data_IF_322158764700
#
_entry.id   IF_322158764700
#
_cell.length_a   1.000
_cell.length_b   1.000
_cell.length_c   1.000
_cell.angle_alpha   90.00
_cell.angle_beta   90.00
_cell.angle_gamma   90.00
#
_symmetry.space_group_name_H-M   'P 1'
#
loop_
_entity.id
_entity.type
_entity.pdbx_description
1 polymer ?
#
# COMPACT_ATOMS: atom_id res chain seq x y z
N UNK A 1 -4.51 4.53 16.71
CA UNK A 1 -3.45 5.68 16.84
C UNK A 1 -3.84 6.78 16.02
N UNK A 2 -3.42 6.31 14.73
CA UNK A 2 -3.56 7.72 13.52
C UNK A 2 -5.33 8.61 13.68
N UNK A 3 -6.15 7.66 13.69
CA UNK A 3 -7.53 8.70 13.69
C UNK A 3 -8.11 8.98 15.20
N UNK A 4 -7.51 8.26 16.39
CA UNK A 4 -7.96 8.31 17.48
C UNK A 4 -6.92 9.15 17.84
N UNK A 5 -5.76 9.77 17.63
CA UNK A 5 -4.77 11.01 18.44
C UNK A 5 -4.37 11.94 17.14
N UNK A 6 -3.74 11.08 16.52
CA UNK A 6 -3.25 12.21 15.24
C UNK A 6 -4.23 13.78 14.50
N UNK A 7 -5.11 12.65 13.98
CA UNK A 7 -6.33 13.21 13.01
C UNK A 7 -6.96 14.09 14.06
N UNK A 8 -7.50 13.68 15.11
CA UNK A 8 -8.55 14.97 16.05
C UNK A 8 -7.74 15.96 16.13
N UNK A 9 -6.54 16.02 16.76
CA UNK A 9 -5.51 17.20 17.57
C UNK A 9 -5.29 17.83 16.26
N UNK A 10 -4.70 17.14 15.08
CA UNK A 10 -4.32 18.57 14.13
C UNK A 10 -5.57 18.98 13.62
N UNK A 11 -7.07 18.05 13.30
CA UNK A 11 -7.78 19.19 13.11
C UNK A 11 -8.56 20.22 14.17
N UNK A 12 -8.46 20.08 15.84
CA UNK A 12 -8.53 21.15 16.55
C UNK A 12 -7.65 22.22 16.66
N UNK A 13 -6.33 21.91 15.97
CA UNK A 13 -5.23 23.21 15.92
C UNK A 13 -5.62 24.01 14.90
N UNK A 14 -6.15 23.38 13.54
CA UNK A 14 -6.30 24.23 12.51
C UNK A 14 -7.63 24.85 12.62
N UNK A 15 -8.47 23.99 13.37
CA UNK A 15 -10.10 24.67 13.52
C UNK A 15 -9.64 26.24 14.80
N UNK A 16 -8.78 26.28 15.56
CA UNK A 16 -8.17 27.07 16.13
C UNK A 16 -8.10 28.44 15.82
N UNK A 17 -7.61 28.26 14.22
CA UNK A 17 -6.81 29.24 13.80
C UNK A 17 -8.21 29.71 12.91
N UNK A 18 -9.34 29.35 12.46
CA UNK A 18 -10.29 29.43 11.66
C UNK A 18 -9.88 28.58 10.49
N UNK A 19 -9.64 27.76 10.45
CA UNK A 19 -8.99 26.88 9.17
C UNK A 19 -10.17 25.71 9.24
N UNK A 20 -11.08 25.09 8.10
CA UNK A 20 -11.60 23.92 7.93
C UNK A 20 -10.52 23.09 7.23
N UNK A 21 -11.45 21.69 7.57
CA UNK A 21 -10.19 20.36 7.76
C UNK A 21 -11.32 19.21 7.11
N UNK A 22 -10.80 18.41 5.90
CA UNK A 22 -11.66 16.68 6.33
C UNK A 22 -10.26 15.79 5.79
N UNK A 23 -11.23 14.66 5.62
CA UNK A 23 -10.38 13.55 5.61
C UNK A 23 -9.52 14.08 3.71
N UNK A 24 -8.50 13.43 3.62
CA UNK A 24 -8.48 13.19 2.41
C UNK A 24 -9.09 12.74 1.32
N UNK A 25 -8.93 13.14 0.48
CA UNK A 25 -10.54 12.23 -1.28
C UNK A 25 -9.89 12.03 -2.09
N UNK A 26 -9.82 11.74 -2.91
CA UNK A 26 -9.66 11.45 -4.34
C UNK A 26 -11.34 11.41 -5.11
N UNK A 27 -11.39 12.53 -5.71
CA UNK A 27 -12.41 12.89 -6.31
C UNK A 27 -12.87 12.26 -7.87
N UNK A 28 -13.62 11.52 -7.70
CA UNK A 28 -13.97 11.13 -9.52
C UNK A 28 -15.23 10.88 -9.51
N UNK A 29 -15.97 11.43 -11.15
CA UNK A 29 -17.24 10.89 -11.13
C UNK A 29 -17.69 10.06 -12.13
N UNK A 30 -18.87 9.25 -12.00
CA UNK A 30 -19.09 8.02 -12.52
C UNK A 30 -20.37 8.94 -12.94
N UNK A 31 -20.83 8.96 -14.69
CA UNK A 31 -22.14 9.58 -14.80
C UNK A 31 -22.69 10.68 -13.82
N UNK A 32 -23.91 10.90 -13.57
CA UNK A 32 -24.16 11.84 -12.37
C UNK A 32 -24.20 11.86 -11.06
N UNK A 33 -23.06 10.77 -10.68
CA UNK A 33 -22.69 10.44 -9.33
C UNK A 33 -21.73 10.73 -8.53
N UNK A 34 -21.45 11.76 -8.03
CA UNK A 34 -20.23 12.10 -7.17
C UNK A 34 -19.72 11.01 -6.51
N UNK A 35 -17.78 10.33 -6.59
CA UNK A 35 -17.53 9.53 -6.26
C UNK A 35 -16.10 9.94 -5.26
N UNK A 36 -16.53 9.74 -4.01
CA UNK A 36 -15.07 10.05 -2.77
C UNK A 36 -14.18 9.17 -2.62
N UNK A 37 -13.07 8.88 -2.83
CA UNK A 37 -12.64 7.74 -2.47
C UNK A 37 -11.42 8.43 -1.05
N UNK A 38 -11.43 7.36 -0.14
CA UNK A 38 -10.55 7.58 0.84
C UNK A 38 -9.13 7.42 -0.04
N UNK A 39 -8.26 8.03 1.01
CA UNK A 39 -6.71 7.59 0.57
C UNK A 39 -6.62 6.05 0.23
N UNK A 40 -5.98 6.25 -1.39
CA UNK A 40 -5.77 4.97 -2.36
C UNK A 40 -5.16 4.20 -1.31
N UNK A 41 -5.08 2.88 -1.49
CA UNK A 41 -4.41 1.34 -0.55
C UNK A 41 -3.48 1.21 -2.00
N UNK A 42 -3.28 2.02 -2.46
CA UNK A 42 -1.68 1.52 -3.45
C UNK A 42 -0.70 1.94 -2.75
N UNK A 43 0.26 0.68 -3.24
CA UNK A 43 1.47 0.73 -1.69
C UNK A 43 2.99 1.42 -2.20
N UNK A 44 2.60 2.42 -3.30
CA UNK A 44 3.33 3.47 -3.78
C UNK A 44 3.80 4.60 -2.76
N UNK A 45 4.64 5.80 -3.37
CA UNK A 45 5.11 6.62 -2.57
C UNK A 45 5.17 6.42 -0.87
N UNK A 46 4.78 7.24 -0.08
CA UNK A 46 4.72 7.25 1.57
C UNK A 46 3.74 6.27 1.76
N UNK A 47 3.65 5.22 1.09
CA UNK A 47 2.63 4.20 1.80
C UNK A 47 3.86 2.91 1.85
N UNK A 48 4.63 3.14 1.29
CA UNK A 48 6.31 2.69 1.43
C UNK A 48 6.63 2.78 2.96
N UNK A 49 6.32 3.56 3.58
CA UNK A 49 6.89 3.83 5.01
C UNK A 49 5.90 2.96 6.00
N UNK A 50 4.62 2.94 5.45
CA UNK A 50 3.69 2.00 6.37
C UNK A 50 4.02 0.65 6.27
N UNK A 51 4.30 0.12 4.73
CA UNK A 51 5.04 -1.36 4.59
C UNK A 51 6.32 -1.82 5.49
N UNK A 52 6.59 -0.76 6.27
CA UNK A 52 7.40 -1.55 7.20
C UNK A 52 7.17 -0.98 9.06
N UNK A 53 5.96 -1.19 8.82
CA UNK A 53 5.05 -0.58 10.02
C UNK A 53 5.66 0.58 10.73
N UNK A 54 5.56 1.20 9.84
CA UNK A 54 6.05 2.76 10.01
C UNK A 54 4.53 3.55 10.19
N UNK A 55 4.38 4.84 11.15
CA UNK A 55 3.76 6.02 10.49
C UNK A 55 4.16 7.24 9.53
N UNK A 56 3.60 7.08 8.49
CA UNK A 56 3.53 8.44 7.68
C UNK A 56 2.15 9.11 7.70
N UNK A 57 2.29 10.56 7.73
CA UNK A 57 1.08 11.30 7.11
C UNK A 57 1.40 11.94 6.19
N UNK A 58 0.13 12.22 5.21
CA UNK A 58 0.07 12.85 4.27
C UNK A 58 -1.00 13.92 4.47
N UNK A 59 -0.54 15.64 4.30
CA UNK A 59 -1.55 16.41 4.55
C UNK A 59 -1.28 17.45 3.25
N UNK A 60 -2.74 17.50 2.91
CA UNK A 60 -2.45 18.26 1.17
C UNK A 60 -3.44 19.62 1.19
N UNK A 61 -3.13 20.64 0.82
CA UNK A 61 -3.86 22.14 0.53
C UNK A 61 -4.31 21.97 -0.86
N UNK A 62 -5.57 22.41 -0.73
CA UNK A 62 -5.91 22.66 -2.35
C UNK A 62 -5.27 23.67 -2.61
N UNK A 63 -4.86 23.46 -4.01
CA UNK A 63 -3.74 24.17 -4.60
C UNK A 63 -3.51 24.41 -6.29
N UNK A 64 -4.14 23.23 -6.59
CA UNK A 64 -4.33 22.85 -8.54
C UNK A 64 -5.23 23.54 -8.64
N UNK A 65 -4.60 24.83 -10.04
CA UNK A 65 -5.35 25.75 -10.89
C UNK A 65 -5.86 27.00 -10.02
N UNK A 66 -5.25 27.44 -9.06
CA UNK A 66 -5.63 28.77 -8.20
C UNK A 66 -4.33 29.38 -7.69
N UNK A 67 -2.95 29.36 -8.43
CA UNK A 67 -2.27 29.72 -8.83
C UNK A 67 -1.43 30.53 -7.11
N UNK A 68 -1.02 31.63 -7.19
CA UNK A 68 -0.67 31.75 -6.00
C UNK A 68 -1.55 33.00 -5.04
N UNK A 69 -3.08 32.38 -5.09
CA UNK A 69 -4.68 32.44 -4.23
C UNK A 69 -4.26 32.08 -2.85
N UNK A 70 -4.90 32.50 -2.06
CA UNK A 70 -4.27 32.35 -0.51
C UNK A 70 -3.56 31.43 -0.23
N UNK A 71 -2.22 31.83 -0.73
CA UNK A 71 -1.02 31.61 -0.26
C UNK A 71 -0.58 31.01 1.71
N UNK A 72 -0.94 32.53 1.83
CA UNK A 72 -0.84 33.01 3.57
C UNK A 72 -1.69 31.25 3.92
N UNK A 73 -2.74 31.25 3.71
CA UNK A 73 -3.81 30.64 4.39
C UNK A 73 -3.02 28.68 4.57
N UNK A 74 -2.85 28.78 2.91
CA UNK A 74 -2.24 27.30 2.65
C UNK A 74 -1.16 27.22 3.42
N UNK A 75 -0.42 28.30 3.78
CA UNK A 75 1.22 28.17 4.21
C UNK A 75 1.06 27.93 5.71
N UNK A 76 -0.12 28.13 6.31
CA UNK A 76 -0.16 28.16 7.21
C UNK A 76 -1.14 27.12 7.55
N UNK A 77 -2.07 26.36 7.49
CA UNK A 77 -2.22 25.36 7.18
C UNK A 77 -1.33 24.27 6.89
N UNK A 78 -0.48 24.17 6.23
CA UNK A 78 0.43 23.18 5.98
C UNK A 78 1.26 23.20 7.16
N UNK A 79 1.52 24.47 7.59
CA UNK A 79 2.59 24.43 8.80
C UNK A 79 2.18 24.10 10.15
N UNK A 80 1.10 24.64 10.26
CA UNK A 80 0.23 24.53 11.60
C UNK A 80 0.01 22.61 11.92
N UNK A 81 -0.02 22.31 10.76
CA UNK A 81 -0.47 20.53 10.34
C UNK A 81 1.06 19.76 10.85
N UNK A 82 1.86 20.45 10.32
CA UNK A 82 3.51 19.95 10.70
C UNK A 82 3.25 19.83 11.86
N UNK A 83 3.65 21.27 12.46
CA UNK A 83 3.96 21.74 14.01
C UNK A 83 3.48 20.73 14.92
N UNK A 84 1.77 20.59 14.45
CA UNK A 84 0.92 20.22 15.45
C UNK A 84 1.47 18.57 15.24
N UNK A 85 1.61 17.56 14.42
CA UNK A 85 2.15 16.31 14.55
C UNK A 85 3.35 16.16 14.92
N UNK A 86 4.52 16.66 14.92
CA UNK A 86 5.89 16.72 15.42
C UNK A 86 5.41 17.16 16.92
N UNK A 87 4.51 18.30 17.48
CA UNK A 87 4.20 18.01 19.07
C UNK A 87 3.50 17.01 19.57
N UNK A 88 2.49 16.33 19.45
CA UNK A 88 1.85 15.19 19.78
C UNK A 88 2.99 14.13 18.94
N UNK A 89 3.78 14.20 18.65
CA UNK A 89 4.42 12.65 18.37
C UNK A 89 5.45 13.07 19.77
N UNK A 90 6.46 14.11 20.18
CA UNK A 90 7.09 14.54 21.13
C UNK A 90 6.05 14.32 22.55
N UNK A 91 5.11 14.65 22.63
CA UNK A 91 4.54 14.83 23.98
C UNK A 91 3.79 13.08 24.16
N UNK A 92 3.56 12.48 23.13
CA UNK A 92 3.55 10.98 23.40
C UNK A 92 4.45 10.01 23.05
N UNK A 93 5.39 10.59 22.84
CA UNK A 93 6.79 9.66 22.18
C UNK A 93 7.12 8.51 22.83
N UNK A 94 6.59 7.68 24.01
CA UNK A 94 7.01 6.53 24.88
C UNK A 94 5.45 6.03 23.69
N UNK A 95 3.99 6.39 23.88
CA UNK A 95 3.29 6.16 23.45
C UNK A 95 3.07 5.37 21.46
N UNK A 96 3.92 6.16 20.92
CA UNK A 96 4.39 6.15 19.55
C UNK A 96 5.37 5.28 19.28
N UNK A 97 6.22 5.13 20.28
CA UNK A 97 7.34 4.12 20.56
C UNK A 97 6.97 2.85 19.98
N UNK A 98 6.46 2.55 21.41
CA UNK A 98 5.55 1.31 21.54
C UNK A 98 4.74 0.82 20.94
N UNK A 99 3.73 1.41 20.66
CA UNK A 99 3.00 0.99 19.85
C UNK A 99 3.59 0.39 18.97
N UNK A 100 4.38 1.17 17.80
CA UNK A 100 5.55 1.08 16.77
C UNK A 100 5.74 -0.35 16.96
N UNK A 101 6.56 -0.47 18.03
CA UNK A 101 7.58 -1.60 18.34
C UNK A 101 6.36 -2.62 18.43
N UNK A 102 5.65 -3.17 19.32
CA UNK A 102 4.60 -4.09 19.60
C UNK A 102 4.01 -3.93 17.90
N UNK A 103 3.62 -3.21 17.22
CA UNK A 103 3.15 -3.81 15.76
C UNK A 103 4.05 -4.31 15.03
N UNK A 104 5.31 -4.19 15.03
CA UNK A 104 6.56 -4.82 14.11
C UNK A 104 6.40 -5.93 14.93
N UNK A 105 6.91 -6.12 15.85
CA UNK A 105 7.04 -7.39 16.84
C UNK A 105 5.62 -8.41 16.26
N UNK A 106 4.58 -7.85 16.77
CA UNK A 106 3.45 -9.02 15.97
C UNK A 106 3.04 -9.18 14.75
N UNK A 107 3.92 -8.28 13.63
CA UNK A 107 3.83 -8.51 12.30
C UNK A 107 5.10 -9.33 12.09
N UNK A 108 6.16 -9.27 12.52
CA UNK A 108 7.03 -10.59 12.04
C UNK A 108 6.05 -11.74 13.09
N UNK A 109 5.80 -12.06 14.19
CA UNK A 109 5.96 -13.21 14.42
C UNK A 109 4.28 -13.75 14.13
N UNK A 110 3.33 -13.05 13.94
CA UNK A 110 1.96 -13.62 13.43
C UNK A 110 2.15 -14.45 11.77
N UNK A 111 0.94 -15.30 11.87
CA UNK A 111 0.97 -15.73 10.76
C UNK A 111 -0.35 -15.61 9.95
N UNK A 112 -0.89 -14.44 9.95
CA UNK A 112 -1.77 -13.86 9.51
C UNK A 112 -2.07 -14.25 7.97
N UNK A 113 -3.09 -14.24 7.01
CA UNK A 113 -3.25 -13.88 5.97
C UNK A 113 -2.65 -12.50 5.45
N UNK A 114 -2.06 -12.77 4.16
CA UNK A 114 -1.44 -11.52 3.68
C UNK A 114 -3.07 -10.94 2.44
N UNK A 115 -3.02 -10.07 2.69
CA UNK A 115 -3.95 -8.86 1.71
C UNK A 115 -3.24 -9.17 -0.35
N UNK A 116 -3.47 -9.39 -0.79
CA UNK A 116 -3.17 -9.38 -2.05
C UNK A 116 -4.11 -8.22 -3.63
N UNK A 117 -5.25 -8.78 -3.17
CA UNK A 117 -5.72 -7.27 -3.67
C UNK A 117 -6.81 -7.22 -2.40
N UNK A 118 -7.34 -5.73 -2.93
CA UNK A 118 -8.00 -5.00 -1.70
C UNK A 118 -9.34 -4.18 -2.50
N UNK A 119 -10.40 -3.58 -1.58
CA UNK A 119 -11.34 -2.10 -2.59
C UNK A 119 -12.05 -1.65 -1.40
N UNK A 120 -12.02 -0.86 -1.96
CA UNK A 120 -13.02 0.28 -0.92
C UNK A 120 -14.12 -0.42 -0.47
N UNK A 121 -14.46 0.11 0.65
CA UNK A 121 -16.26 -0.16 1.05
C UNK A 121 -16.80 0.83 0.79
N UNK A 122 -17.80 0.94 -0.64
CA UNK A 122 -18.56 2.02 -1.14
C UNK A 122 -19.69 1.79 -0.20
N UNK A 123 -20.07 3.11 0.16
CA UNK A 123 -21.19 3.65 0.87
C UNK A 123 -21.87 5.15 0.34
N UNK A 124 -23.10 5.14 0.53
CA UNK A 124 -24.06 6.96 0.40
C UNK A 124 -23.91 7.67 1.43
N UNK A 125 -23.27 8.64 1.33
CA UNK A 125 -23.47 9.71 2.49
C UNK A 125 -23.11 11.14 1.94
N UNK A 126 -23.11 11.75 2.50
CA UNK A 126 -23.28 12.99 2.13
C UNK A 126 -21.92 13.93 2.41
N UNK A 127 -20.89 14.70 1.79
CA UNK A 127 -19.99 15.78 1.64
C UNK A 127 -20.29 17.24 2.04
N UNK A 128 -19.20 17.76 2.68
CA UNK A 128 -19.72 19.38 2.40
C UNK A 128 -19.28 20.04 1.06
N UNK A 129 -19.85 20.76 0.33
CA UNK A 129 -19.10 21.52 -0.98
C UNK A 129 -19.15 22.93 -0.47
N UNK A 130 -18.57 23.77 -1.38
CA UNK A 130 -18.80 25.28 -1.25
C UNK A 130 -19.95 25.51 -2.42
N UNK A 131 -20.77 25.77 -2.57
CA UNK A 131 -21.54 26.80 -3.14
C UNK A 131 -20.99 27.81 -4.25
N UNK A 132 -21.18 27.55 -5.41
CA UNK A 132 -20.09 28.65 -6.51
C UNK A 132 -21.26 29.80 -6.57
N UNK A 133 -22.57 29.97 -6.08
CA UNK A 133 -23.02 30.68 -6.33
C UNK A 133 -23.77 32.10 -5.41
N UNK A 134 -23.78 31.05 -3.96
CA UNK A 134 -23.99 31.89 -3.16
C UNK A 134 -23.12 31.77 -1.69
N UNK A 135 -21.77 31.17 -2.35
CA UNK A 135 -20.89 31.06 -1.17
C UNK A 135 -21.39 30.11 0.15
N UNK A 136 -22.08 29.40 0.01
CA UNK A 136 -22.94 28.56 1.46
C UNK A 136 -22.10 27.23 1.41
N UNK A 137 -21.94 26.72 2.29
CA UNK A 137 -21.85 25.09 2.33
C UNK A 137 -22.96 24.31 2.33
N UNK A 138 -22.86 23.58 1.32
CA UNK A 138 -23.85 22.45 1.04
C UNK A 138 -23.65 20.95 1.17
N UNK A 139 -24.57 20.19 2.06
CA UNK A 139 -24.30 18.81 1.86
C UNK A 139 -24.83 18.44 0.48
N UNK A 140 -23.59 17.44 -0.06
CA UNK A 140 -24.21 16.93 -1.62
C UNK A 140 -23.73 15.62 -1.43
N UNK A 141 -24.63 15.08 -1.92
CA UNK A 141 -24.89 13.29 -2.14
C UNK A 141 -23.70 13.19 -2.43
N UNK A 142 -22.92 11.89 -2.33
CA UNK A 142 -21.82 11.15 -2.58
C UNK A 142 -21.58 10.15 -2.55
N UNK A 143 -21.27 9.03 -3.28
CA UNK A 143 -20.79 7.77 -3.20
C UNK A 143 -19.41 7.84 -2.20
N UNK A 144 -19.21 7.50 -1.32
CA UNK A 144 -18.27 7.38 -0.43
C UNK A 144 -17.10 6.19 -0.11
N UNK A 145 -15.91 5.91 -0.75
CA UNK A 145 -15.34 4.80 -0.83
C UNK A 145 -14.25 4.67 0.23
N UNK A 146 -14.80 4.12 1.64
CA UNK A 146 -13.89 4.06 3.03
C UNK A 146 -12.70 2.56 2.86
N UNK A 147 -11.06 3.04 2.53
CA UNK A 147 -10.24 2.27 3.08
C UNK A 147 -10.00 1.83 4.12
N UNK A 148 -10.55 2.32 4.93
CA UNK A 148 -10.30 2.51 6.71
C UNK A 148 -10.87 1.37 7.63
N UNK A 149 -10.54 -0.10 7.38
CA UNK A 149 -9.80 -0.86 6.46
C UNK A 149 -10.77 -1.22 5.17
N UNK A 150 -9.68 -1.60 3.88
CA UNK A 150 -10.63 -1.88 3.19
C UNK A 150 -11.38 -3.08 2.61
N UNK A 151 -11.77 -3.53 2.12
CA UNK A 151 -12.18 -5.00 2.07
C UNK A 151 -11.65 -5.55 1.34
N UNK A 152 -11.03 -6.74 1.88
CA UNK A 152 -10.17 -7.71 1.25
C UNK A 152 -10.87 -8.49 0.02
N UNK A 153 -10.13 -8.34 -1.28
CA UNK A 153 -10.96 -9.31 -2.85
C UNK A 153 -10.04 -10.41 -2.66
N UNK A 154 -8.73 -10.47 -2.63
CA UNK A 154 -7.77 -11.57 -2.76
C UNK A 154 -6.96 -11.69 -1.30
N UNK A 155 -7.11 -13.07 -0.66
CA UNK A 155 -6.13 -13.40 0.62
C UNK A 155 -5.33 -14.34 0.13
N UNK A 156 -3.95 -14.68 0.98
CA UNK A 156 -3.50 -15.75 1.03
C UNK A 156 -2.73 -16.35 2.23
N UNK A 157 -2.58 -17.25 2.62
CA UNK A 157 -1.62 -17.77 3.86
C UNK A 157 -0.37 -16.93 3.53
N UNK A 158 0.15 -16.63 4.46
CA UNK A 158 1.49 -16.20 4.48
C UNK A 158 2.74 -17.40 3.94
N UNK A 159 3.50 -16.99 3.13
CA UNK A 159 4.64 -17.96 3.06
C UNK A 159 5.68 -17.73 3.71
N UNK A 160 6.27 -18.96 4.06
CA UNK A 160 7.15 -19.08 5.14
C UNK A 160 8.45 -18.28 4.19
N UNK A 161 8.99 -18.21 3.03
CA UNK A 161 9.95 -17.20 2.41
C UNK A 161 8.82 -17.52 0.71
N UNK A 162 9.57 -16.67 -0.19
CA UNK A 162 9.79 -16.59 -1.47
C UNK A 162 11.50 -16.97 -1.85
N UNK A 163 11.39 -17.73 -2.72
CA UNK A 163 12.55 -18.23 -3.95
C UNK A 163 12.28 -17.86 -5.23
N UNK A 164 13.57 -17.44 -6.10
CA UNK A 164 13.67 -17.50 -7.04
C UNK A 164 14.88 -17.00 -7.83
N UNK A 165 15.25 -17.61 -9.05
CA UNK A 165 16.42 -17.53 -9.69
C UNK A 165 17.89 -16.30 -9.01
N UNK A 166 18.80 -16.70 -9.37
CA UNK A 166 20.03 -15.44 -9.42
C UNK A 166 19.97 -15.04 -10.87
N UNK A 167 19.46 -15.21 -11.64
CA UNK A 167 18.70 -14.54 -13.10
C UNK A 167 18.56 -13.07 -12.89
N UNK A 168 17.27 -13.47 -11.65
CA UNK A 168 16.40 -11.83 -11.30
C UNK A 168 17.04 -11.86 -10.42
N UNK A 169 18.19 -10.87 -10.03
CA UNK A 169 19.00 -10.47 -9.68
C UNK A 169 18.54 -8.63 -9.08
N UNK A 170 17.77 -8.46 -10.50
CA UNK A 170 17.07 -6.77 -10.84
C UNK A 170 16.05 -6.53 -9.58
N UNK A 171 15.35 -7.97 -9.38
CA UNK A 171 14.19 -7.93 -8.48
C UNK A 171 14.94 -8.30 -6.77
N UNK A 172 15.69 -9.16 -6.89
CA UNK A 172 16.40 -9.12 -5.80
C UNK A 172 17.11 -7.64 -4.97
N UNK A 173 17.02 -6.81 -6.01
CA UNK A 173 18.18 -5.83 -5.82
C UNK A 173 17.10 -4.32 -5.35
N UNK A 174 16.25 -4.51 -5.83
CA UNK A 174 15.19 -4.00 -5.96
C UNK A 174 14.28 -3.70 -4.18
N UNK A 175 14.36 -5.34 -3.99
CA UNK A 175 14.28 -5.81 -2.94
C UNK A 175 14.08 -5.17 -1.65
N UNK A 176 15.83 -5.05 -1.59
CA UNK A 176 17.04 -5.06 -0.89
C UNK A 176 16.64 -3.29 -0.58
N UNK A 177 16.71 -2.71 -1.94
CA UNK A 177 16.51 -1.08 -1.66
C UNK A 177 15.25 -0.83 -0.67
N UNK A 178 13.95 -1.59 -0.55
CA UNK A 178 12.93 -1.37 -0.18
C UNK A 178 12.81 -1.91 1.47
N UNK A 179 14.32 -2.15 1.62
CA UNK A 179 14.72 -2.84 3.11
C UNK A 179 14.44 -4.01 3.64
N UNK A 180 14.06 -5.23 2.12
CA UNK A 180 13.59 -6.42 2.58
C UNK A 180 15.28 -7.06 2.43
N UNK A 181 15.12 -7.83 3.86
CA UNK A 181 16.44 -8.78 3.93
C UNK A 181 15.95 -9.81 2.74
N UNK A 182 17.24 -9.73 1.70
CA UNK A 182 17.09 -10.95 0.79
C UNK A 182 18.18 -11.99 0.90
N UNK A 183 18.56 -13.13 1.55
CA UNK A 183 19.44 -13.86 1.64
C UNK A 183 19.61 -14.90 0.31
N UNK A 184 21.08 -15.36 -0.22
CA UNK A 184 21.64 -16.26 -1.07
C UNK A 184 21.58 -17.63 -0.52
N UNK A 185 21.12 -18.17 -1.59
CA UNK A 185 21.15 -19.53 -0.84
C UNK A 185 22.79 -20.17 -0.81
N UNK A 186 23.31 -20.53 0.38
CA UNK A 186 24.86 -21.00 0.59
C UNK A 186 24.86 -22.49 0.04
N UNK A 187 23.84 -23.05 -0.22
CA UNK A 187 23.79 -24.73 -0.94
C UNK A 187 22.53 -24.77 -1.95
N UNK A 188 22.28 -25.87 -2.53
CA UNK A 188 21.61 -26.23 -3.28
C UNK A 188 20.15 -26.53 -2.53
N UNK A 189 18.74 -26.27 -2.32
CA UNK A 189 17.40 -26.42 -2.23
C UNK A 189 16.84 -26.97 -2.73
N UNK A 190 16.34 -28.17 -2.45
CA UNK A 190 15.27 -29.40 -2.56
C UNK A 190 14.29 -29.19 -1.73
N UNK A 191 12.93 -28.95 -2.66
CA UNK A 191 11.97 -28.84 -1.58
C UNK A 191 10.56 -28.95 -2.39
N UNK A 192 9.68 -29.16 -1.90
CA UNK A 192 8.11 -28.65 -2.37
C UNK A 192 7.61 -26.75 -2.34
N UNK A 193 7.09 -26.77 -3.23
CA UNK A 193 6.90 -24.79 -3.23
C UNK A 193 5.59 -24.93 -4.01
N UNK A 194 4.68 -23.49 -3.99
CA UNK A 194 3.88 -23.27 -4.26
C UNK A 194 4.20 -22.45 -5.63
N UNK A 195 3.70 -22.45 -6.90
CA UNK A 195 4.05 -22.06 -8.09
C UNK A 195 2.69 -21.46 -9.04
N UNK A 196 2.78 -20.13 -9.18
CA UNK A 196 1.38 -19.82 -10.19
C UNK A 196 1.57 -19.69 -11.39
N UNK A 197 0.42 -20.63 -11.88
CA UNK A 197 0.32 -20.70 -13.18
C UNK A 197 -0.62 -19.79 -13.83
N UNK A 198 -0.22 -18.66 -14.40
CA UNK A 198 -0.63 -17.69 -15.17
C UNK A 198 -1.93 -17.69 -15.85
N UNK A 199 -3.27 -17.80 -15.58
CA UNK A 199 -4.07 -18.02 -16.23
C UNK A 199 -4.56 -16.95 -17.28
N UNK A 200 -4.25 -15.94 -16.74
CA UNK A 200 -4.64 -14.37 -17.76
C UNK A 200 -3.75 -13.45 -17.44
N UNK A 201 -2.93 -12.54 -18.76
CA UNK A 201 -2.18 -11.82 -18.42
C UNK A 201 -3.15 -10.68 -19.64
N UNK A 202 -3.21 -9.20 -18.98
CA UNK A 202 -3.97 -8.62 -19.77
C UNK A 202 -3.08 -7.26 -19.78
N UNK A 203 -2.34 -6.76 -20.92
CA UNK A 203 -1.88 -5.62 -20.53
C UNK A 203 -2.75 -4.16 -20.87
N UNK A 204 -2.15 -3.36 -20.26
CA UNK A 204 -3.24 -1.90 -20.22
C UNK A 204 -2.75 -1.33 -21.55
N UNK A 205 -3.71 -0.59 -22.22
CA UNK A 205 -4.24 0.34 -23.35
C UNK A 205 -3.20 1.77 -23.40
N UNK A 206 -3.25 2.21 -21.74
CA UNK A 206 -2.90 3.36 -21.45
C UNK A 206 -1.27 3.09 -20.76
N UNK A 207 -0.43 3.97 -20.65
CA UNK A 207 0.95 3.43 -19.75
C UNK A 207 0.51 4.57 -18.14
N UNK A 208 0.85 4.18 -17.37
CA UNK A 208 1.36 4.74 -15.98
C UNK A 208 2.88 5.22 -16.01
N UNK A 209 3.43 6.34 -15.39
CA UNK A 209 4.24 6.81 -15.50
C UNK A 209 5.24 6.13 -16.86
N UNK A 210 5.03 6.15 -17.64
CA UNK A 210 5.53 5.91 -19.06
C UNK A 210 5.59 4.01 -19.35
N UNK A 211 4.84 3.34 -18.06
CA UNK A 211 5.12 1.64 -18.67
C UNK A 211 3.53 1.41 -18.53
N UNK A 212 2.79 0.61 -19.74
CA UNK A 212 1.82 -0.51 -19.72
C UNK A 212 1.96 -1.34 -18.74
N UNK A 213 1.12 -1.21 -17.91
CA UNK A 213 0.82 -1.93 -16.54
C UNK A 213 0.11 -3.30 -17.25
N UNK A 214 0.35 -4.48 -16.40
CA UNK A 214 0.04 -5.87 -16.92
C UNK A 214 -1.10 -6.57 -15.42
N UNK A 215 -1.80 -6.75 -15.87
CA UNK A 215 -3.06 -7.25 -14.85
C UNK A 215 -3.01 -8.94 -15.11
N UNK A 216 -3.00 -9.74 -13.75
CA UNK A 216 -2.55 -11.18 -14.21
C UNK A 216 -4.12 -12.01 -13.32
N UNK A 217 -4.47 -13.06 -13.27
CA UNK A 217 -4.95 -13.81 -12.58
C UNK A 217 -4.14 -14.71 -12.95
N UNK A 218 -4.28 -15.96 -11.19
CA UNK A 218 -3.84 -16.71 -11.39
C UNK A 218 -4.09 -18.08 -10.93
N UNK A 219 -3.68 -19.49 -10.72
CA UNK A 219 -3.39 -20.92 -10.05
C UNK A 219 -2.53 -21.06 -9.58
N UNK A 220 -3.02 -21.52 -8.58
CA UNK A 220 -1.71 -22.08 -7.30
C UNK A 220 -1.36 -23.70 -7.71
N UNK A 221 -0.47 -23.99 -7.57
CA UNK A 221 0.23 -25.89 -8.03
C UNK A 221 0.97 -25.88 -7.38
N UNK A 222 1.29 -27.23 -6.42
CA UNK A 222 2.60 -27.95 -5.32
C UNK A 222 3.38 -28.53 -6.73
N UNK A 223 4.23 -27.99 -6.08
CA UNK A 223 5.44 -28.77 -7.18
C UNK A 223 7.13 -29.19 -6.55
N UNK A 224 7.54 -30.45 -6.28
CA UNK A 224 8.88 -30.47 -6.04
C UNK A 224 9.77 -29.29 -7.35
N UNK A 225 10.35 -28.62 -6.71
CA UNK A 225 11.72 -27.77 -7.50
C UNK A 225 13.15 -27.82 -6.94
N UNK A 226 14.39 -28.02 -7.24
CA UNK A 226 15.24 -27.72 -7.10
C UNK A 226 16.14 -26.08 -7.28
N UNK A 227 16.55 -25.59 -6.42
CA UNK A 227 17.74 -24.16 -6.76
C UNK A 227 18.89 -24.50 -6.42
N UNK A 228 19.52 -24.12 -7.37
CA UNK A 228 20.55 -24.10 -6.94
C UNK A 228 21.72 -22.87 -6.51
N UNK A 229 22.50 -23.35 -5.46
CA UNK A 229 23.51 -22.15 -4.65
C UNK A 229 23.30 -20.72 -5.75
N UNK A 230 23.19 -19.89 -4.41
CA UNK A 230 22.59 -18.87 -5.11
C UNK A 230 21.56 -18.29 -5.61
N UNK A 231 20.58 -18.67 -5.87
CA UNK A 231 19.48 -18.42 -5.56
C UNK A 231 18.74 -17.49 -4.43
N UNK A 232 17.55 -17.07 -4.77
CA UNK A 232 17.62 -15.96 -3.74
C UNK A 232 16.22 -16.48 -2.89
N UNK A 233 16.44 -16.22 -1.46
CA UNK A 233 15.70 -16.70 -0.59
C UNK A 233 15.23 -15.01 0.52
N UNK A 234 13.76 -15.28 0.19
CA UNK A 234 12.95 -14.10 0.77
C UNK A 234 12.07 -14.53 1.91
N UNK A 235 12.88 -14.98 3.25
CA UNK A 235 11.96 -15.01 4.63
C UNK A 235 10.64 -13.86 4.54
N UNK A 236 9.22 -14.32 5.22
CA UNK A 236 8.44 -13.26 5.35
C UNK A 236 8.75 -13.19 6.99
N UNK A 237 9.22 -13.40 8.12
CA UNK A 237 9.66 -13.40 9.41
C UNK A 237 10.47 -12.19 9.34
N UNK A 238 10.24 -10.94 8.83
CA UNK A 238 10.81 -9.55 9.13
C UNK A 238 9.77 -8.41 8.83
N UNK A 239 10.47 -7.35 9.44
CA UNK A 239 9.97 -6.21 9.38
C UNK A 239 9.26 -5.62 8.35
N UNK A 240 10.02 -5.68 6.93
CA UNK A 240 9.88 -5.28 5.88
C UNK A 240 9.22 -6.03 4.84
N UNK A 241 8.37 -7.64 5.22
CA UNK A 241 8.10 -8.37 4.56
C UNK A 241 6.78 -8.45 3.81
N UNK A 242 6.36 -7.01 4.02
CA UNK A 242 4.87 -6.55 3.40
C UNK A 242 5.64 -6.25 1.94
N UNK A 243 6.23 -5.36 1.80
CA UNK A 243 7.11 -4.98 0.64
C UNK A 243 7.03 -6.69 -0.19
N UNK A 244 8.02 -7.53 0.40
CA UNK A 244 7.56 -8.88 -0.32
C UNK A 244 6.25 -9.21 -0.84
N UNK A 245 5.33 -9.00 0.02
CA UNK A 245 4.13 -9.51 -0.78
C UNK A 245 3.64 -8.75 -1.29
N UNK A 246 3.62 -7.47 -1.47
CA UNK A 246 3.14 -6.50 -2.71
C UNK A 246 4.34 -6.66 -4.19
N UNK A 247 5.33 -7.26 -3.60
CA UNK A 247 6.08 -6.79 -4.98
C UNK A 247 6.30 -7.76 -5.66
N UNK A 248 5.89 -9.51 -5.14
CA UNK A 248 6.32 -11.07 -5.17
C UNK A 248 4.95 -11.75 -5.28
N UNK A 249 3.90 -11.41 -5.15
CA UNK A 249 2.46 -12.03 -5.59
C UNK A 249 1.78 -10.97 -6.55
N UNK A 250 1.82 -12.06 -7.70
CA UNK A 250 1.93 -11.53 -9.57
C UNK A 250 0.44 -10.63 -9.59
N UNK A 251 -0.42 -10.89 -8.44
CA UNK A 251 -1.79 -10.10 -8.70
C UNK A 251 -2.08 -8.92 -8.43
N UNK A 252 -0.92 -8.77 -7.61
CA UNK A 252 -0.88 -7.66 -6.61
C UNK A 252 -0.84 -6.22 -7.47
N UNK A 253 -1.47 -5.23 -7.40
CA UNK A 253 -1.34 -4.19 -8.50
C UNK A 253 -0.17 -2.73 -8.98
N UNK A 254 0.80 -3.28 -7.40
CA UNK A 254 2.28 -2.64 -7.49
C UNK A 254 3.09 -3.65 -7.46
N UNK A 255 2.90 -5.18 -8.07
CA UNK A 255 3.55 -5.53 -8.09
C UNK A 255 4.67 -6.08 -9.35
N UNK A 256 6.32 -6.82 -9.05
CA UNK A 256 6.72 -6.82 -10.28
C UNK A 256 6.55 -7.60 -11.34
N UNK A 257 5.23 -7.88 -11.23
CA UNK A 257 4.30 -8.35 -12.42
C UNK A 257 3.73 -7.29 -13.29
N UNK A 258 2.88 -6.43 -12.77
CA UNK A 258 2.52 -5.59 -12.80
C UNK A 258 3.11 -4.50 -13.79
N UNK A 259 4.08 -3.59 -13.11
CA UNK A 259 5.34 -2.97 -13.69
C UNK A 259 6.09 -3.94 -14.90
N UNK A 260 6.22 -5.02 -15.27
CA UNK A 260 6.75 -6.10 -16.49
C UNK A 260 8.36 -5.41 -15.46
N UNK A 261 8.60 -6.16 -14.22
CA UNK A 261 9.66 -6.53 -13.49
C UNK A 261 10.70 -7.79 -13.66
N UNK A 262 9.11 -8.44 -13.63
CA UNK A 262 8.92 -10.41 -13.65
C UNK A 262 7.71 -9.87 -15.01
N UNK A 263 7.92 -9.97 -15.95
CA UNK A 263 7.18 -10.10 -17.29
C UNK A 263 6.94 -11.64 -17.51
N UNK A 264 5.36 -11.49 -17.54
CA UNK A 264 4.88 -12.81 -17.89
C UNK A 264 3.57 -13.31 -18.62
N UNK A 265 3.27 -13.81 -19.59
CA UNK A 265 2.22 -14.33 -20.18
C UNK A 265 1.01 -15.00 -19.67
N UNK A 266 -0.08 -15.41 -20.24
CA UNK A 266 -1.19 -15.88 -19.95
C UNK A 266 -0.12 -17.53 -20.68
N UNK A 267 -0.58 -18.69 -19.55
CA UNK A 267 0.13 -20.23 -20.22
C UNK A 267 1.34 -20.15 -19.52
N UNK A 268 1.90 -19.20 -18.68
CA UNK A 268 3.31 -18.90 -18.20
C UNK A 268 3.46 -19.14 -16.55
N UNK A 269 4.55 -20.63 -16.10
CA UNK A 269 4.57 -19.99 -15.07
C UNK A 269 5.36 -19.22 -14.53
N UNK A 270 4.59 -18.11 -13.29
CA UNK A 270 5.49 -17.93 -12.84
C UNK A 270 7.23 -18.06 -11.82
N UNK A 271 7.93 -16.59 -12.00
CA UNK A 271 9.73 -17.20 -11.61
C UNK A 271 9.40 -17.05 -10.12
N UNK A 272 8.53 -16.72 -9.33
CA UNK A 272 9.15 -16.62 -8.10
C UNK A 272 7.93 -17.63 -7.45
N UNK A 273 8.87 -18.49 -6.39
CA UNK A 273 8.17 -19.47 -6.05
C UNK A 273 7.88 -19.65 -4.70
N UNK A 274 6.13 -19.33 -3.57
CA UNK A 274 6.14 -19.93 -2.42
C UNK A 274 6.96 -20.87 -1.55
N UNK A 275 7.47 -20.93 -0.74
CA UNK A 275 7.64 -21.84 0.26
C UNK A 275 6.97 -21.54 1.64
N UNK A 276 5.80 -22.74 1.41
CA UNK A 276 4.87 -22.88 2.51
C UNK A 276 5.46 -23.09 3.96
N UNK A 277 4.93 -22.87 5.30
CA UNK A 277 5.18 -23.50 6.41
C UNK A 277 5.14 -24.84 6.37
N UNK A 278 6.04 -25.35 7.14
CA UNK A 278 6.14 -26.82 7.61
C UNK A 278 4.88 -27.10 8.41
N UNK A 279 3.81 -28.19 7.55
CA UNK A 279 2.59 -28.25 8.65
C UNK A 279 3.02 -28.96 10.35
N UNK A 280 2.80 -28.53 11.57
CA UNK A 280 3.18 -28.96 12.30
C UNK A 280 2.21 -30.54 12.55
#
# INVERSE_FOLDING_TARGET
MAESLFVPEVASALRKKNLTTNGYVVASQENDTIKLQDFVTDTRGEVTVFLGQGLAFLSETRGIGIGDRNFQRRTTAGLTAAETVLQITADNAALVYETVEEARKDFIENDHEIIVRDQPRWMETTWPYLDAETGNITEVPVLFGNNTPPASNLTRARPEAYIFSRAWANAALRLRAAGVVVDELAVDFEGEVEAYNITSATLAETKYEGIALTTVNTELSKKTMKFPAGAYWVGTKQQHAAQAFVRLEPENPDGFVTFNILPVNAGDEYQVYRILPKSQ
#
